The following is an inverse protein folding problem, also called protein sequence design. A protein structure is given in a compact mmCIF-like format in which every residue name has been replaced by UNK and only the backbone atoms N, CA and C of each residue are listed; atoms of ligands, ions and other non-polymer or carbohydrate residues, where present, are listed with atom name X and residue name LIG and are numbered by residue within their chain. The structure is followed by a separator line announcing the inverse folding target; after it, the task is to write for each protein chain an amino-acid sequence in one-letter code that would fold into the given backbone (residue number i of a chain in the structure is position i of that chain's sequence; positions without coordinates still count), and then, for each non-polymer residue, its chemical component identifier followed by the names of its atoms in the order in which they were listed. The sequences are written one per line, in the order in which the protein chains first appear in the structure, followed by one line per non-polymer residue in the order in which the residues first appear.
data_IF_932946144757
#
_entry.id   IF_932946144757
#
_cell.length_a   1.000
_cell.length_b   1.000
_cell.length_c   1.000
_cell.angle_alpha   90.00
_cell.angle_beta   90.00
_cell.angle_gamma   90.00
#
_symmetry.space_group_name_H-M   'P 1'
#
loop_
_entity.id
_entity.type
_entity.pdbx_description
1 polymer ?
#
# COMPACT_ATOMS: atom_id res chain seq x y z
N UNK A 1 13.59 -11.29 19.75
CA UNK A 1 12.61 -12.74 18.97
C UNK A 1 12.37 -13.62 19.42
N UNK A 2 11.86 -13.00 20.27
CA UNK A 2 11.18 -14.59 21.43
C UNK A 2 9.43 -15.12 21.03
N UNK A 3 9.54 -16.71 20.88
CA UNK A 3 8.24 -17.18 20.52
C UNK A 3 7.34 -16.52 19.88
N UNK A 4 6.79 -16.22 18.62
CA UNK A 4 6.00 -16.12 17.96
C UNK A 4 4.83 -14.81 18.01
N UNK A 5 5.10 -14.54 20.08
CA UNK A 5 3.92 -13.76 20.60
C UNK A 5 4.30 -12.32 19.91
N UNK A 6 3.16 -11.96 19.33
CA UNK A 6 3.28 -10.40 19.02
C UNK A 6 2.36 -9.41 20.12
N UNK A 7 3.38 -8.79 20.18
CA UNK A 7 3.22 -7.77 21.40
C UNK A 7 2.90 -6.36 21.09
N UNK A 8 1.62 -6.62 20.65
CA UNK A 8 1.44 -5.40 19.59
C UNK A 8 0.16 -4.77 20.23
N UNK A 9 0.08 -3.17 20.58
CA UNK A 9 -0.82 -2.65 21.12
C UNK A 9 -2.49 -2.40 19.95
N UNK A 10 -3.34 -3.08 19.85
CA UNK A 10 -4.78 -3.36 18.61
C UNK A 10 -4.68 -2.07 18.12
N UNK A 11 -5.35 -0.98 19.52
CA UNK A 11 -5.87 0.36 18.52
C UNK A 11 -4.57 0.98 18.00
N UNK A 12 -3.45 1.16 18.42
CA UNK A 12 -2.39 1.46 17.75
C UNK A 12 -2.35 1.16 16.41
N UNK A 13 -2.01 -0.68 16.10
CA UNK A 13 -2.29 -1.33 14.93
C UNK A 13 -2.79 -0.92 13.83
N UNK A 14 -4.24 -0.94 14.54
CA UNK A 14 -5.77 -0.36 13.40
C UNK A 14 -5.76 0.73 12.69
N UNK A 15 -5.31 1.59 13.51
CA UNK A 15 -4.69 2.99 13.50
C UNK A 15 -3.57 3.16 12.22
N UNK A 16 -2.83 2.39 12.70
CA UNK A 16 -1.57 2.60 11.92
C UNK A 16 -1.78 1.39 10.43
N UNK A 17 -2.79 0.53 10.23
CA UNK A 17 -3.45 -0.16 8.88
C UNK A 17 -4.30 0.85 8.15
N UNK A 18 -5.53 1.45 8.88
CA UNK A 18 -5.96 2.45 8.30
C UNK A 18 -5.12 3.57 7.83
N UNK A 19 -3.95 4.34 8.34
CA UNK A 19 -3.57 5.37 8.00
C UNK A 19 -2.29 4.99 6.65
N UNK A 20 -2.32 3.76 6.82
CA UNK A 20 -1.19 2.70 5.52
C UNK A 20 -2.17 2.88 4.43
N UNK A 21 -3.86 2.51 4.44
CA UNK A 21 -4.53 2.24 3.70
C UNK A 21 -5.05 3.72 2.78
N UNK A 22 -5.03 4.58 3.55
CA UNK A 22 -5.51 6.09 2.86
C UNK A 22 -4.41 6.37 2.04
N UNK A 23 -2.49 6.24 2.52
CA UNK A 23 -1.84 6.88 2.16
C UNK A 23 -1.56 5.98 0.66
N UNK A 24 -2.09 4.70 0.38
CA UNK A 24 -2.12 4.33 -0.44
C UNK A 24 -2.62 4.61 -1.59
N UNK A 25 -4.27 4.68 -0.81
CA UNK A 25 -5.39 6.09 -1.45
C UNK A 25 -4.67 6.89 -2.41
N UNK A 26 -4.17 8.04 -1.25
CA UNK A 26 -3.75 8.90 -1.86
C UNK A 26 -2.06 8.99 -2.78
N UNK A 27 -1.58 8.49 -2.83
CA UNK A 27 -0.98 8.11 -3.52
C UNK A 27 -1.37 7.36 -4.76
N UNK A 28 -2.26 6.79 -4.80
CA UNK A 28 -2.98 6.10 -6.28
C UNK A 28 -4.17 7.31 -7.15
N UNK A 29 -4.24 8.03 -5.98
CA UNK A 29 -4.62 9.59 -6.75
C UNK A 29 -4.13 10.43 -6.97
N UNK A 30 -2.59 10.59 -6.70
CA UNK A 30 -2.04 11.85 -7.54
C UNK A 30 -1.25 10.93 -8.26
N UNK A 31 -1.20 9.70 -8.32
CA UNK A 31 -0.27 8.88 -9.85
C UNK A 31 -1.72 8.95 -10.91
N UNK A 32 -2.71 9.19 -10.39
CA UNK A 32 -3.91 9.38 -11.62
C UNK A 32 -3.99 10.42 -12.36
N UNK A 33 -3.55 11.54 -11.14
CA UNK A 33 -3.78 12.76 -11.75
C UNK A 33 -2.25 13.52 -12.40
N UNK A 34 -1.32 13.67 -11.16
CA UNK A 34 -0.45 14.33 -11.90
C UNK A 34 0.82 13.50 -12.93
N UNK A 35 0.47 11.97 -12.40
CA UNK A 35 0.63 11.03 -13.84
C UNK A 35 0.16 10.69 -15.33
N UNK A 36 -0.84 11.01 -15.09
CA UNK A 36 -2.31 11.48 -16.38
C UNK A 36 -1.67 12.97 -16.81
N UNK A 37 -1.46 13.94 -16.22
CA UNK A 37 -0.53 15.06 -17.02
C UNK A 37 0.54 14.61 -17.97
N UNK A 38 1.90 13.91 -16.85
CA UNK A 38 2.73 13.84 -17.71
C UNK A 38 2.13 12.95 -19.05
N UNK A 39 1.53 11.72 -18.99
CA UNK A 39 1.54 10.80 -20.09
C UNK A 39 0.70 12.06 -21.20
N UNK A 40 0.05 12.95 -20.54
CA UNK A 40 -0.61 13.84 -21.73
C UNK A 40 0.56 14.80 -22.24
N UNK A 41 1.26 15.48 -21.78
CA UNK A 41 2.15 16.05 -22.33
C UNK A 41 3.14 15.56 -23.21
N UNK A 42 3.83 14.27 -22.32
CA UNK A 42 4.42 13.61 -23.32
C UNK A 42 4.05 12.85 -24.71
N UNK A 43 2.42 12.53 -24.82
CA UNK A 43 1.95 12.09 -26.20
C UNK A 43 1.79 13.68 -26.95
N UNK A 44 2.44 14.81 -26.26
CA UNK A 44 2.67 16.18 -27.42
C UNK A 44 4.07 15.77 -27.78
N UNK A 45 4.63 15.08 -27.51
CA UNK A 45 6.25 15.55 -27.74
C UNK A 45 6.98 16.72 -28.04
N UNK A 46 6.91 16.96 -26.90
CA UNK A 46 8.04 18.62 -26.53
C UNK A 46 8.96 19.07 -27.23
N UNK A 47 9.71 17.45 -27.08
CA UNK A 47 11.42 17.58 -27.12
C UNK A 47 11.50 17.89 -28.99
N UNK A 48 10.26 18.07 -29.69
CA UNK A 48 10.93 18.74 -31.21
C UNK A 48 10.73 17.09 -32.09
N UNK A 49 10.63 17.28 -33.84
CA UNK A 49 10.48 16.20 -34.39
C UNK A 49 11.90 15.80 -35.57
N UNK A 50 12.93 16.58 -34.63
CA UNK A 50 14.27 16.38 -34.72
C UNK A 50 15.04 14.29 -34.58
N UNK A 51 15.87 14.30 -35.01
CA UNK A 51 17.24 13.54 -34.50
C UNK A 51 17.19 13.30 -33.03
N UNK A 52 17.61 14.45 -32.66
CA UNK A 52 17.53 14.86 -30.99
C UNK A 52 16.39 14.72 -30.38
N UNK A 53 15.31 15.14 -30.82
CA UNK A 53 14.24 14.93 -30.18
C UNK A 53 13.60 12.90 -30.04
N UNK A 54 13.89 13.03 -31.21
CA UNK A 54 13.16 11.23 -31.53
C UNK A 54 14.77 10.63 -30.69
N UNK A 55 15.77 10.73 -30.50
CA UNK A 55 16.32 10.23 -29.47
C UNK A 55 16.34 10.20 -27.68
N UNK A 56 15.66 11.73 -28.08
CA UNK A 56 15.26 11.95 -26.03
C UNK A 56 13.93 10.98 -25.73
N UNK A 57 13.17 11.17 -27.14
CA UNK A 57 11.94 10.38 -26.77
C UNK A 57 12.31 9.26 -26.65
N UNK A 58 12.66 8.46 -27.09
CA UNK A 58 13.37 6.95 -27.25
C UNK A 58 13.71 6.59 -25.72
N UNK A 59 14.66 7.49 -25.05
CA UNK A 59 14.90 7.28 -23.65
C UNK A 59 13.94 7.16 -22.63
N UNK A 60 12.99 8.33 -22.66
CA UNK A 60 12.74 9.35 -21.83
C UNK A 60 11.17 8.19 -21.79
N UNK A 61 10.71 7.90 -22.76
CA UNK A 61 9.57 7.20 -22.87
C UNK A 61 9.29 6.04 -21.89
N UNK A 62 10.53 4.81 -22.07
CA UNK A 62 11.04 4.08 -21.49
C UNK A 62 10.91 4.67 -19.92
N UNK A 63 11.19 5.17 -19.58
CA UNK A 63 11.77 5.20 -17.94
C UNK A 63 10.37 6.29 -17.68
N UNK A 64 9.53 6.96 -18.45
CA UNK A 64 8.57 7.40 -17.74
C UNK A 64 7.60 6.34 -17.81
N UNK A 65 7.40 5.15 -18.41
CA UNK A 65 6.78 4.12 -18.48
C UNK A 65 7.02 3.09 -17.24
N UNK A 66 7.95 3.29 -16.76
CA UNK A 66 8.66 2.42 -15.71
C UNK A 66 8.49 2.88 -14.61
N UNK A 67 8.55 4.19 -14.36
CA UNK A 67 8.03 4.79 -13.21
C UNK A 67 6.82 5.08 -13.24
N UNK A 68 5.85 5.43 -14.14
CA UNK A 68 4.23 5.24 -13.95
C UNK A 68 3.83 3.90 -13.37
N UNK A 69 4.33 3.02 -13.82
CA UNK A 69 4.00 1.85 -13.60
C UNK A 69 4.07 1.17 -12.41
N UNK A 70 5.51 1.74 -11.66
CA UNK A 70 6.34 1.49 -10.60
C UNK A 70 4.96 1.78 -9.28
N UNK A 71 5.22 3.57 -9.75
CA UNK A 71 4.23 4.24 -8.91
C UNK A 71 2.41 3.34 -8.83
N UNK A 72 1.83 2.91 -9.83
CA UNK A 72 0.58 2.52 -9.44
C UNK A 72 0.75 1.14 -8.62
N UNK A 73 1.57 0.32 -8.87
CA UNK A 73 1.86 -0.67 -7.81
C UNK A 73 2.74 0.04 -6.27
N UNK A 74 3.12 0.90 -6.11
CA UNK A 74 3.35 1.27 -5.06
C UNK A 74 2.01 1.56 -4.30
N UNK A 75 1.12 2.69 -4.73
CA UNK A 75 -0.35 2.40 -4.08
C UNK A 75 -0.85 1.40 -4.02
N UNK A 76 -1.13 0.49 -4.85
CA UNK A 76 -1.79 -0.60 -4.50
C UNK A 76 -1.16 -1.46 -3.20
N UNK A 77 0.15 -1.54 -3.14
CA UNK A 77 0.77 -2.17 -2.15
C UNK A 77 0.93 -1.61 -0.77
N UNK A 78 0.40 -0.33 -0.31
CA UNK A 78 -0.01 0.51 0.46
C UNK A 78 -1.39 0.44 1.08
N UNK A 79 -2.07 0.53 0.46
CA UNK A 79 -3.66 -0.14 0.27
C UNK A 79 -3.88 -1.41 0.33
N UNK A 80 -3.48 -2.40 0.26
CA UNK A 80 -3.42 -3.82 0.50
C UNK A 80 -3.18 -3.98 1.82
N UNK A 81 -1.53 -3.84 1.77
CA UNK A 81 -0.91 -4.24 3.26
C UNK A 81 -1.40 -2.83 4.45
N UNK A 82 -2.29 -1.92 4.09
CA UNK A 82 -2.83 -1.41 5.13
C UNK A 82 -4.20 -2.20 5.85
N UNK A 83 -4.69 -2.67 4.87
CA UNK A 83 -6.04 -3.63 4.79
C UNK A 83 -5.72 -5.05 5.52
N UNK A 84 -4.47 -5.36 5.04
CA UNK A 84 -3.89 -6.73 5.61
C UNK A 84 -3.92 -6.32 7.02
N UNK A 85 -2.87 -5.23 7.53
CA UNK A 85 -2.61 -5.28 8.85
C UNK A 85 -4.23 -5.30 9.78
N UNK A 86 -4.92 -4.63 9.00
CA UNK A 86 -6.46 -4.39 9.83
C UNK A 86 -7.16 -5.79 10.51
N UNK A 87 -6.96 -6.39 9.36
CA UNK A 87 -7.89 -7.94 9.21
C UNK A 87 -6.71 -8.50 10.40
N UNK A 88 -5.73 -8.89 9.80
CA UNK A 88 -4.80 -9.68 10.58
C UNK A 88 -4.60 -9.00 12.36
N UNK A 89 -5.33 -7.67 12.53
CA UNK A 89 -4.76 -7.06 14.64
C UNK A 89 -6.45 -7.91 14.65
N UNK A 90 -7.66 -7.80 13.86
CA UNK A 90 -8.72 -8.18 14.08
C UNK A 90 -9.48 -9.47 14.58
N UNK A 91 -8.13 -10.27 13.63
CA UNK A 91 -7.89 -11.87 13.62
C UNK A 91 -7.26 -12.44 15.32
N UNK A 92 -6.34 -11.67 15.28
CA UNK A 92 -5.73 -12.09 16.60
C UNK A 92 -7.05 -12.04 18.08
N UNK A 93 -7.38 -10.21 18.09
CA UNK A 93 -7.99 -9.79 19.10
C UNK A 93 -9.40 -11.08 19.45
N UNK A 94 -9.84 -11.06 18.02
CA UNK A 94 -10.63 -12.38 18.28
C UNK A 94 -10.43 -14.15 19.00
N UNK A 95 -9.42 -14.15 18.77
CA UNK A 95 -8.68 -15.68 18.77
C UNK A 95 -8.43 -15.55 20.37
N UNK A 96 -7.86 -14.87 20.83
CA UNK A 96 -7.17 -14.12 21.88
C UNK A 96 -8.24 -14.09 23.19
N UNK A 97 -9.75 -13.92 22.27
CA UNK A 97 -10.95 -13.27 23.50
C UNK A 97 -11.65 -14.47 23.67
N UNK A 98 -11.84 -15.07 22.60
CA UNK A 98 -11.87 -16.42 22.32
C UNK A 98 -11.24 -17.91 23.56
N UNK A 99 -10.21 -17.49 23.30
CA UNK A 99 -9.00 -18.61 23.90
C UNK A 99 -9.07 -18.15 25.77
N UNK A 100 -9.42 -17.21 25.83
CA UNK A 100 -9.40 -16.49 27.41
C UNK A 100 -10.73 -17.17 27.73
N UNK A 101 -12.17 -16.90 27.27
CA UNK A 101 -13.55 -17.39 26.91
C UNK A 101 -13.69 -18.67 27.53
N UNK A 102 -12.18 -19.38 26.83
CA UNK A 102 -12.26 -21.26 27.11
C UNK A 102 -11.45 -21.22 28.12
N UNK A 103 -10.61 -20.64 28.51
CA UNK A 103 -9.75 -21.05 29.77
C UNK A 103 -10.48 -20.83 31.14
N UNK A 104 -10.89 -19.56 30.95
CA UNK A 104 -12.46 -19.54 32.23
C UNK A 104 -12.79 -20.04 32.58
N UNK A 105 -13.56 -20.51 31.38
CA UNK A 105 -14.75 -21.68 31.54
C UNK A 105 -13.97 -23.17 32.18
N UNK A 106 -12.64 -23.29 31.99
CA UNK A 106 -12.33 -24.18 32.72
C UNK A 106 -11.69 -24.55 33.67
N UNK A 107 -11.54 -23.46 34.20
CA UNK A 107 -10.85 -23.05 35.77
C UNK A 107 -12.26 -22.83 36.49
N UNK A 108 -13.31 -22.52 35.86
CA UNK A 108 -14.80 -22.48 36.58
C UNK A 108 -15.08 -23.91 37.26
N UNK A 109 -14.92 -24.81 36.46
CA UNK A 109 -15.23 -25.78 36.37
C UNK A 109 -14.47 -26.84 37.54
N UNK A 110 -13.07 -26.21 38.19
CA UNK A 110 -12.35 -26.85 38.57
C UNK A 110 -12.44 -26.61 40.73
#
# INVERSE_FOLDING_TARGET
MTDGQLWLDPARARRGGADLALAGEAVTARRAAEGGEIEAASGARPWGQDDIGAAFERSYRGIEQTVLRAWTGVGHRLTELGTDVVLAVDASVQTDGASSARLDRAADQR
#
